data_IF_546090092097
#
_entry.id   IF_546090092097
#
_cell.length_a   1.000
_cell.length_b   1.000
_cell.length_c   1.000
_cell.angle_alpha   90.00
_cell.angle_beta   90.00
_cell.angle_gamma   90.00
#
_symmetry.space_group_name_H-M   'P 1'
#
loop_
_entity.id
_entity.type
_entity.pdbx_description
1 polymer ?
#
# COMPACT_ATOMS: atom_id res chain seq x y z
N UNK A 1 4.90 15.16 -11.84
CA UNK A 1 3.99 14.55 -12.93
C UNK A 1 4.55 13.32 -13.37
N UNK A 2 5.07 12.40 -13.06
CA UNK A 2 5.68 10.74 -13.71
C UNK A 2 4.62 9.97 -12.74
N UNK A 3 4.23 10.03 -12.24
CA UNK A 3 3.61 8.60 -11.14
C UNK A 3 2.28 8.41 -12.05
N UNK A 4 1.44 9.26 -12.31
CA UNK A 4 -0.38 8.72 -12.81
C UNK A 4 -0.32 8.33 -14.27
N UNK A 5 0.96 7.99 -14.90
CA UNK A 5 1.68 7.61 -15.64
C UNK A 5 1.54 6.09 -16.16
N UNK A 6 1.95 5.50 -15.05
CA UNK A 6 2.68 4.30 -14.86
C UNK A 6 1.09 3.55 -14.63
N UNK A 7 0.63 3.82 -13.74
CA UNK A 7 -0.48 2.95 -13.17
C UNK A 7 -1.73 2.72 -14.62
N UNK A 8 -2.11 4.28 -15.55
CA UNK A 8 -2.67 4.00 -16.55
C UNK A 8 -1.66 3.23 -17.30
N UNK A 9 -0.09 2.82 -17.60
CA UNK A 9 0.41 1.93 -18.52
C UNK A 9 0.25 0.67 -17.97
N UNK A 10 -0.15 0.35 -16.53
CA UNK A 10 -0.24 -1.41 -16.43
C UNK A 10 -1.58 -1.53 -16.64
N UNK A 11 -2.84 -0.60 -16.10
CA UNK A 11 -3.66 -0.66 -16.92
C UNK A 11 -4.04 -1.50 -18.39
N UNK A 12 -3.64 -1.04 -19.31
CA UNK A 12 -3.44 -1.12 -20.74
C UNK A 12 -2.58 -2.29 -21.19
N UNK A 13 -1.50 -2.39 -20.21
CA UNK A 13 -0.96 -4.06 -20.19
C UNK A 13 -2.00 -5.00 -20.11
N UNK A 14 -2.06 -4.75 -18.97
CA UNK A 14 -2.98 -5.84 -18.03
C UNK A 14 -4.50 -6.07 -19.12
N UNK A 15 -4.72 -5.62 -19.48
CA UNK A 15 -5.92 -5.41 -20.16
C UNK A 15 -7.38 -5.41 -18.77
N UNK A 16 -6.59 -4.24 -17.61
CA UNK A 16 -7.87 -4.66 -16.63
C UNK A 16 -8.58 -3.57 -16.68
N UNK A 17 -10.23 -4.50 -16.32
CA UNK A 17 -11.28 -3.00 -15.85
C UNK A 17 -11.06 -2.19 -15.02
N UNK A 18 -11.10 -0.82 -14.70
CA UNK A 18 -10.92 -0.46 -13.45
C UNK A 18 -11.80 -1.22 -12.60
N UNK A 19 -11.72 -1.32 -11.40
CA UNK A 19 -13.08 -1.72 -10.46
C UNK A 19 -13.23 -0.19 -9.83
N UNK A 20 -12.56 0.71 -9.67
CA UNK A 20 -13.06 2.20 -9.37
C UNK A 20 -13.40 1.83 -7.15
N UNK A 21 -12.12 1.21 -6.70
CA UNK A 21 -12.66 0.80 -5.59
C UNK A 21 -12.82 1.62 -4.58
N UNK A 22 -13.57 1.92 -3.38
CA UNK A 22 -13.41 3.78 -2.46
C UNK A 22 -12.86 2.85 -1.57
N UNK A 23 -11.73 3.39 -1.10
CA UNK A 23 -10.99 3.06 0.24
C UNK A 23 -10.98 4.04 1.55
N UNK A 24 -11.02 3.96 2.31
CA UNK A 24 -10.96 4.70 3.72
C UNK A 24 -9.63 5.61 3.81
N UNK A 25 -9.11 6.34 2.78
CA UNK A 25 -7.78 7.10 2.63
C UNK A 25 -7.35 8.14 3.87
N UNK A 26 -8.19 8.92 4.35
CA UNK A 26 -8.43 9.58 5.94
C UNK A 26 -8.30 8.56 6.76
N UNK A 27 -8.44 7.62 7.39
CA UNK A 27 -8.33 6.76 8.23
C UNK A 27 -7.00 6.21 8.45
N UNK A 28 -6.72 5.48 7.20
CA UNK A 28 -5.45 4.80 6.79
C UNK A 28 -4.44 5.88 7.02
N UNK A 29 -4.41 7.04 6.76
CA UNK A 29 -3.04 8.13 6.69
C UNK A 29 -2.84 8.61 8.31
N UNK A 30 -4.40 8.55 9.02
CA UNK A 30 -4.74 8.97 10.62
C UNK A 30 -3.95 7.79 11.03
N UNK A 31 -4.01 6.63 10.70
CA UNK A 31 -3.27 5.32 11.74
C UNK A 31 -1.92 5.21 11.48
N UNK A 32 -1.33 5.38 10.09
CA UNK A 32 -0.25 5.39 9.70
C UNK A 32 0.69 6.76 10.24
N UNK A 33 -0.21 7.51 10.37
CA UNK A 33 0.55 9.40 10.46
C UNK A 33 1.21 9.88 9.66
N UNK A 34 0.91 9.77 8.12
CA UNK A 34 1.73 10.36 7.20
C UNK A 34 0.54 9.89 5.95
N UNK A 35 0.64 10.89 4.78
CA UNK A 35 0.45 10.95 3.73
C UNK A 35 0.65 9.46 2.73
N UNK A 36 -0.16 8.96 2.34
CA UNK A 36 0.51 7.70 1.43
C UNK A 36 0.76 8.73 -0.22
N UNK A 37 1.74 8.23 -1.07
CA UNK A 37 1.76 8.51 -2.11
C UNK A 37 0.36 8.38 -3.30
N UNK A 38 0.34 9.17 -3.70
CA UNK A 38 -1.09 9.67 -4.82
C UNK A 38 -1.21 8.31 -6.19
N UNK A 39 -0.30 8.21 -6.44
CA UNK A 39 -0.02 7.36 -7.16
C UNK A 39 -0.54 5.55 -6.93
N UNK A 40 0.29 5.76 -5.72
CA UNK A 40 -0.35 4.40 -4.50
C UNK A 40 -2.14 4.11 -4.21
N UNK A 41 -2.47 5.60 -4.39
CA UNK A 41 -3.76 5.53 -3.88
C UNK A 41 -4.88 5.27 -4.97
N UNK A 42 -3.76 5.66 -6.27
CA UNK A 42 -4.84 5.50 -7.66
C UNK A 42 -4.51 4.11 -8.23
N UNK A 43 -3.47 3.28 -7.50
CA UNK A 43 -3.32 1.88 -7.80
C UNK A 43 -4.20 1.49 -7.13
N UNK A 44 -4.41 1.37 -5.92
CA UNK A 44 -5.59 0.73 -5.07
C UNK A 44 -6.93 1.09 -5.62
N UNK A 45 -7.41 2.30 -5.78
CA UNK A 45 -8.05 2.50 -6.60
C UNK A 45 -8.82 1.78 -7.79
N UNK A 46 -7.52 1.46 -8.79
CA UNK A 46 -8.18 0.95 -10.29
C UNK A 46 -8.28 -1.11 -9.98
N UNK A 47 -7.32 -1.32 -8.94
CA UNK A 47 -7.26 -2.59 -9.11
C UNK A 47 -7.88 -3.19 -7.67
N UNK A 48 -8.06 -2.41 -7.04
CA UNK A 48 -9.08 -2.85 -5.46
C UNK A 48 -7.72 -4.31 -4.51
N UNK A 49 -8.21 -4.46 -3.34
CA UNK A 49 -7.28 -5.63 -2.99
C UNK A 49 -6.77 -6.60 -3.93
N UNK A 50 -5.21 -7.26 -4.36
CA UNK A 50 -5.46 -8.57 -4.52
C UNK A 50 -3.76 -8.83 -5.21
N UNK A 51 -3.59 -9.87 -6.06
CA UNK A 51 -2.29 -10.50 -6.21
C UNK A 51 -1.78 -10.45 -8.02
N UNK A 52 -0.91 -9.74 -8.17
CA UNK A 52 -0.52 -9.51 -9.42
C UNK A 52 0.60 -10.78 -9.76
N UNK A 53 -0.04 -12.01 -10.59
CA UNK A 53 1.13 -13.16 -10.79
C UNK A 53 1.29 -13.95 -9.53
N UNK A 54 1.13 -13.51 -8.50
CA UNK A 54 1.52 -14.53 -7.32
C UNK A 54 3.17 -13.89 -7.24
N UNK A 55 3.22 -12.65 -7.26
CA UNK A 55 5.05 -12.32 -6.95
C UNK A 55 4.31 -10.82 -6.41
N UNK A 56 3.56 -10.12 -6.32
CA UNK A 56 3.18 -8.53 -5.67
C UNK A 56 1.39 -8.94 -5.20
N UNK A 57 1.56 -8.00 -3.95
CA UNK A 57 0.25 -7.86 -3.43
C UNK A 57 0.38 -6.68 -3.16
N UNK A 58 -1.04 -6.03 -3.81
CA UNK A 58 -1.46 -5.28 -3.22
C UNK A 58 -2.07 -4.59 -2.34
N UNK A 59 -1.88 -4.28 -0.87
CA UNK A 59 -2.47 -4.31 0.43
C UNK A 59 -3.67 -3.25 0.03
N UNK A 60 -4.71 -3.47 0.76
CA UNK A 60 -5.88 -2.36 0.88
C UNK A 60 -6.33 -2.17 2.03
N UNK A 61 -7.34 -1.05 1.88
CA UNK A 61 -8.06 -0.96 3.48
C UNK A 61 -9.64 -1.07 2.96
N UNK A 62 -10.01 -1.48 2.22
CA UNK A 62 -11.82 -1.43 1.38
C UNK A 62 -12.32 -2.07 2.84
N UNK A 63 -13.31 -2.24 2.75
CA UNK A 63 -14.28 -2.97 3.50
C UNK A 63 -14.08 -4.63 3.71
N UNK A 64 -13.62 -5.01 2.97
CA UNK A 64 -13.15 -6.38 2.94
C UNK A 64 -12.36 -6.68 3.99
N UNK A 65 -11.54 -6.12 4.22
CA UNK A 65 -10.19 -6.19 4.74
C UNK A 65 -9.65 -7.34 4.69
N UNK A 66 -9.68 -7.75 3.30
CA UNK A 66 -8.68 -8.73 2.78
C UNK A 66 -7.24 -8.00 2.32
N UNK A 67 -6.44 -8.42 3.12
CA UNK A 67 -4.95 -7.75 2.69
C UNK A 67 -4.79 -6.64 3.49
N UNK A 68 -5.56 -6.04 4.61
CA UNK A 68 -5.38 -4.98 5.00
C UNK A 68 -3.95 -4.59 5.47
N UNK A 69 -3.77 -2.95 4.64
CA UNK A 69 -2.71 -2.72 4.87
C UNK A 69 -2.18 -2.02 6.08
N UNK A 70 -3.27 -1.89 7.29
CA UNK A 70 -3.12 -1.12 8.63
C UNK A 70 -2.97 -2.36 9.26
N UNK A 71 -3.55 -3.37 9.32
CA UNK A 71 -3.67 -4.68 9.93
C UNK A 71 -1.63 -5.31 9.76
N UNK A 72 -2.08 -5.31 8.48
CA UNK A 72 -0.76 -5.71 8.17
C UNK A 72 0.90 -5.14 8.69
N UNK A 73 0.69 -3.79 8.27
CA UNK A 73 1.60 -2.68 8.76
C UNK A 73 1.48 -2.85 10.42
N UNK A 74 0.50 -2.68 11.50
CA UNK A 74 0.79 -3.06 12.81
C UNK A 74 1.21 -4.83 13.09
N UNK A 75 1.31 -5.77 12.19
CA UNK A 75 1.89 -6.84 12.50
C UNK A 75 3.17 -7.07 12.56
N UNK A 76 3.87 -6.07 11.29
CA UNK A 76 5.29 -5.88 11.19
C UNK A 76 5.97 -5.58 12.01
N UNK A 77 5.43 -3.91 12.40
CA UNK A 77 5.80 -3.26 13.19
C UNK A 77 5.68 -3.90 14.76
N UNK A 78 4.80 -4.90 15.19
CA UNK A 78 5.09 -5.61 16.70
C UNK A 78 6.25 -6.68 16.18
N UNK A 79 6.42 -7.37 15.10
CA UNK A 79 7.21 -8.22 15.27
C UNK A 79 8.49 -8.29 14.29
N UNK A 80 8.68 -6.76 13.89
CA UNK A 80 10.59 -6.47 14.10
C UNK A 80 11.07 -5.91 15.24
N UNK A 81 12.16 -7.23 15.07
CA UNK A 81 12.94 -7.37 16.53
C UNK A 81 14.18 -6.38 15.52
N UNK A 82 14.69 -6.41 15.08
CA UNK A 82 15.62 -5.89 13.95
C UNK A 82 16.86 -5.06 14.14
N UNK A 83 18.04 -5.05 14.23
CA UNK A 83 18.80 -3.45 14.32
C UNK A 83 19.11 -3.74 12.55
N UNK A 84 18.82 -4.64 12.13
CA UNK A 84 19.17 -4.25 10.29
C UNK A 84 18.22 -5.47 9.28
N UNK A 85 17.25 -5.91 9.97
CA UNK A 85 15.97 -6.67 9.38
C UNK A 85 16.20 -7.40 7.67
N UNK A 86 14.43 -7.92 7.38
CA UNK A 86 14.76 -8.09 6.09
C UNK A 86 14.16 -6.95 5.14
N UNK A 87 14.12 -5.77 6.20
CA UNK A 87 13.26 -4.72 5.75
C UNK A 87 15.34 -3.64 4.70
N UNK A 88 16.15 -3.81 5.36
CA UNK A 88 17.39 -3.28 5.07
C UNK A 88 17.82 -2.90 3.86
N UNK A 89 18.02 -1.79 3.56
CA UNK A 89 18.57 -0.57 4.14
C UNK A 89 17.24 0.27 5.09
N UNK A 90 16.01 -0.21 4.90
CA UNK A 90 14.97 0.75 4.78
C UNK A 90 14.29 0.22 6.51
N UNK A 91 13.27 0.57 7.19
CA UNK A 91 12.15 -0.23 7.84
C UNK A 91 11.28 0.17 7.77
N UNK A 92 10.25 -0.63 9.00
CA UNK A 92 8.87 0.03 9.17
C UNK A 92 9.02 1.24 9.71
N UNK A 93 7.75 1.89 8.91
CA UNK A 93 7.24 3.20 9.17
C UNK A 93 6.50 3.00 10.43
N UNK A 94 6.95 3.90 11.49
CA UNK A 94 7.18 4.19 12.65
C UNK A 94 6.25 5.85 12.72
N UNK A 95 5.37 6.02 13.44
CA UNK A 95 4.23 7.18 13.41
C UNK A 95 4.77 8.40 14.11
N UNK A 96 5.52 9.49 14.02
CA UNK A 96 6.14 10.56 14.61
C UNK A 96 7.70 9.94 14.81
N UNK A 97 8.22 8.67 14.42
CA UNK A 97 9.79 8.73 13.94
C UNK A 97 9.89 9.33 12.70
N UNK A 98 11.13 10.10 12.66
CA UNK A 98 11.52 10.68 11.35
C UNK A 98 12.28 9.38 10.53
N UNK A 99 11.89 9.57 9.44
CA UNK A 99 12.61 8.01 8.73
C UNK A 99 14.37 8.30 8.31
N UNK A 100 15.00 7.15 8.44
CA UNK A 100 16.19 6.86 7.87
C UNK A 100 16.64 7.17 6.56
#
# INVERSE_FOLDING_TARGET
MRFVVWVASLLRRTGWDVRDVAQPWAEIEAALGTELPSDYKLLCQAFGAGEFSREMTVLCADESRVQDLVGEWRYLLESDDSSDGPFAPYRIHEPGRAGA
#
